data_IF_809023668779
#
_entry.id   IF_809023668779
#
_cell.length_a   1.000
_cell.length_b   1.000
_cell.length_c   1.000
_cell.angle_alpha   90.00
_cell.angle_beta   90.00
_cell.angle_gamma   90.00
#
_symmetry.space_group_name_H-M   'P 1'
#
loop_
_entity.id
_entity.type
_entity.pdbx_description
1 polymer ?
#
# COMPACT_ATOMS: atom_id res chain seq x y z
N UNK A 1 4.22 -6.66 25.55
CA UNK A 1 5.53 -7.44 26.26
C UNK A 1 5.60 -7.77 27.63
N UNK A 2 6.29 -9.01 27.74
CA UNK A 2 6.96 -9.85 29.31
C UNK A 2 7.61 -8.84 29.55
N UNK A 3 7.35 -8.52 31.07
CA UNK A 3 8.59 -7.65 31.90
C UNK A 3 9.42 -9.15 32.46
N UNK A 4 9.53 -10.17 32.26
CA UNK A 4 10.93 -10.70 32.82
C UNK A 4 11.96 -10.69 31.27
N UNK A 5 11.56 -10.59 30.02
CA UNK A 5 11.96 -10.15 29.15
C UNK A 5 12.84 -8.39 28.58
N UNK A 6 12.18 -7.95 29.53
CA UNK A 6 12.59 -6.66 30.02
C UNK A 6 14.15 -6.71 31.15
N UNK A 7 13.61 -7.03 32.29
CA UNK A 7 14.50 -7.21 33.04
C UNK A 7 15.86 -8.09 32.45
N UNK A 8 15.65 -9.06 31.98
CA UNK A 8 16.97 -9.70 31.24
C UNK A 8 17.87 -8.89 30.22
N UNK A 9 17.23 -8.06 29.08
CA UNK A 9 17.55 -7.55 28.54
C UNK A 9 18.20 -6.47 29.22
N UNK A 10 17.84 -5.57 30.36
CA UNK A 10 18.73 -4.56 31.29
C UNK A 10 20.01 -5.09 32.05
N UNK A 11 20.20 -6.52 32.58
CA UNK A 11 20.88 -7.49 33.13
C UNK A 11 22.32 -7.88 32.36
N UNK A 12 21.53 -7.86 30.99
CA UNK A 12 22.46 -8.38 29.72
C UNK A 12 23.23 -7.02 29.71
N UNK A 13 22.93 -5.55 29.55
CA UNK A 13 23.20 -4.61 29.17
C UNK A 13 24.70 -4.36 30.37
N UNK A 14 24.15 -4.36 31.38
CA UNK A 14 25.21 -4.51 32.44
C UNK A 14 26.33 -4.75 32.34
N UNK A 15 25.96 -6.59 32.19
CA UNK A 15 27.17 -7.47 31.92
C UNK A 15 28.09 -7.28 30.44
N UNK A 16 27.30 -6.56 29.66
CA UNK A 16 28.29 -6.75 28.25
C UNK A 16 29.11 -5.38 28.72
N UNK A 17 28.29 -4.03 28.97
CA UNK A 17 29.20 -3.06 29.05
C UNK A 17 30.17 -3.77 30.19
N UNK A 18 30.17 -4.07 31.34
CA UNK A 18 31.21 -4.70 32.29
C UNK A 18 32.59 -5.38 31.24
N UNK A 19 31.61 -6.05 30.65
CA UNK A 19 33.18 -6.84 29.84
C UNK A 19 33.74 -6.20 29.31
N UNK A 20 33.09 -5.20 28.14
CA UNK A 20 33.62 -4.21 27.14
C UNK A 20 34.68 -3.26 27.98
N UNK A 21 34.01 -2.84 29.20
CA UNK A 21 34.85 -2.36 30.13
C UNK A 21 36.63 -2.87 31.19
N UNK A 22 35.96 -4.01 30.59
CA UNK A 22 37.21 -5.03 31.41
C UNK A 22 38.00 -5.50 29.81
N UNK A 23 39.49 -5.66 30.39
CA UNK A 23 40.49 -6.07 29.78
C UNK A 23 40.23 -7.66 29.42
N UNK A 24 39.08 -8.07 29.83
CA UNK A 24 38.81 -9.60 29.67
C UNK A 24 38.22 -10.20 28.31
N UNK A 25 38.23 -9.35 27.02
CA UNK A 25 37.78 -9.29 26.31
C UNK A 25 39.07 -9.21 25.02
N UNK A 26 39.17 -9.97 24.21
CA UNK A 26 39.72 -8.76 22.99
C UNK A 26 39.06 -8.55 21.65
N UNK A 27 37.83 -8.60 22.10
CA UNK A 27 36.77 -7.94 21.15
C UNK A 27 35.64 -7.33 21.90
N UNK A 28 35.95 -5.92 22.79
CA UNK A 28 34.72 -4.70 23.68
C UNK A 28 34.13 -4.25 22.49
N UNK A 29 34.49 -4.28 21.52
CA UNK A 29 33.82 -3.56 20.19
C UNK A 29 32.63 -4.59 20.23
N UNK A 30 32.48 -5.99 20.07
CA UNK A 30 31.28 -6.67 20.12
C UNK A 30 30.51 -6.35 21.04
N UNK A 31 30.99 -6.80 22.54
CA UNK A 31 29.84 -6.43 23.86
C UNK A 31 29.32 -4.89 23.63
N UNK A 32 30.23 -3.93 23.39
CA UNK A 32 29.57 -2.68 23.15
C UNK A 32 28.73 -2.11 22.52
N UNK A 33 28.71 -2.62 21.51
CA UNK A 33 27.62 -2.92 20.32
C UNK A 33 26.70 -3.53 20.41
N UNK A 34 26.72 -4.50 21.14
CA UNK A 34 25.62 -5.70 21.83
C UNK A 34 24.70 -4.72 22.44
N UNK A 35 25.67 -4.36 23.98
CA UNK A 35 24.59 -3.14 24.54
C UNK A 35 23.85 -2.37 23.80
N UNK A 36 24.69 -1.54 23.02
CA UNK A 36 23.97 -0.13 22.77
C UNK A 36 22.90 -0.83 21.39
N UNK A 37 22.54 -2.14 20.90
CA UNK A 37 21.46 -2.53 20.38
C UNK A 37 20.42 -2.87 21.19
N UNK A 38 20.91 -3.49 22.63
CA UNK A 38 19.75 -4.15 23.45
C UNK A 38 19.07 -2.69 24.32
N UNK A 39 19.85 -1.30 24.19
CA UNK A 39 18.85 -0.08 24.77
C UNK A 39 18.70 0.23 23.94
N UNK A 40 18.77 0.36 22.65
CA UNK A 40 17.71 1.17 21.42
C UNK A 40 16.67 0.10 21.90
N UNK A 41 16.51 -1.32 21.56
CA UNK A 41 15.07 -1.93 21.74
C UNK A 41 14.48 -1.62 22.68
N UNK A 42 14.93 -1.47 23.87
CA UNK A 42 14.60 -0.91 25.27
C UNK A 42 13.86 0.24 25.26
N UNK A 43 14.22 1.15 23.93
CA UNK A 43 14.02 2.89 24.12
C UNK A 43 14.97 3.67 24.81
N UNK A 44 16.30 3.29 25.10
CA UNK A 44 17.35 4.23 25.82
C UNK A 44 18.20 4.53 24.88
N UNK A 45 17.34 5.68 23.88
CA UNK A 45 17.97 5.82 22.82
C UNK A 45 19.58 6.79 22.78
N UNK A 46 19.21 7.47 23.82
CA UNK A 46 20.67 8.27 24.45
C UNK A 46 21.56 7.20 24.45
N UNK A 47 21.72 6.54 25.73
CA UNK A 47 22.58 5.12 26.15
C UNK A 47 22.87 4.13 25.41
N UNK A 48 21.77 4.65 24.13
CA UNK A 48 22.50 2.91 22.74
C UNK A 48 23.29 4.10 21.87
N UNK A 49 22.97 5.42 21.46
CA UNK A 49 23.99 6.32 20.51
C UNK A 49 25.55 6.80 21.08
N UNK A 50 25.08 6.83 22.32
CA UNK A 50 26.66 6.48 23.52
C UNK A 50 27.31 5.61 23.17
N UNK A 51 27.17 4.10 23.15
CA UNK A 51 27.73 3.11 23.32
C UNK A 51 28.00 2.57 22.22
N UNK A 52 27.43 2.71 21.12
CA UNK A 52 27.24 2.67 19.33
C UNK A 52 28.38 3.54 19.18
N UNK A 53 28.74 4.60 19.12
CA UNK A 53 29.92 5.68 19.20
C UNK A 53 30.85 5.16 19.98
N UNK A 54 31.00 4.82 21.12
CA UNK A 54 32.17 3.81 21.95
C UNK A 54 32.88 2.72 21.42
N UNK A 55 31.87 1.84 21.00
CA UNK A 55 31.96 0.93 19.94
C UNK A 55 33.17 0.98 18.86
N UNK A 56 33.03 1.22 17.70
CA UNK A 56 33.91 1.54 16.61
C UNK A 56 35.08 2.10 17.22
N UNK A 57 35.51 2.52 17.99
CA UNK A 57 36.68 3.04 18.51
C UNK A 57 37.43 1.54 19.12
N UNK A 58 36.49 0.72 19.59
CA UNK A 58 37.26 -0.30 20.38
C UNK A 58 37.50 -1.63 19.46
N UNK A 59 38.93 -2.42 20.14
CA UNK A 59 39.36 -3.54 19.84
C UNK A 59 38.33 -4.34 19.54
N UNK A 60 38.72 -5.05 18.16
CA UNK A 60 37.60 -6.02 17.61
C UNK A 60 38.28 -6.68 16.09
N UNK A 61 37.64 -7.87 15.89
CA UNK A 61 38.02 -8.38 14.20
C UNK A 61 37.29 -7.30 13.11
N UNK A 62 37.98 -7.33 12.26
CA UNK A 62 36.97 -6.76 11.22
C UNK A 62 35.52 -6.50 10.76
N UNK A 63 35.02 -8.27 10.86
CA UNK A 63 33.98 -7.78 10.92
C UNK A 63 32.70 -7.42 11.88
N UNK A 64 33.95 -7.14 13.30
CA UNK A 64 33.11 -6.90 14.30
C UNK A 64 33.07 -5.72 14.28
N UNK A 65 33.88 -4.74 13.84
CA UNK A 65 33.69 -3.65 13.41
C UNK A 65 32.60 -3.17 12.66
N UNK A 66 32.62 -4.03 11.49
CA UNK A 66 31.61 -3.69 10.93
C UNK A 66 30.45 -3.75 11.50
N UNK A 67 30.33 -4.97 12.02
CA UNK A 67 28.93 -5.22 12.77
C UNK A 67 28.64 -4.36 13.64
N UNK A 68 29.72 -3.25 14.46
CA UNK A 68 29.52 -2.60 15.60
C UNK A 68 29.17 -0.93 14.21
N UNK A 69 29.60 -0.70 13.31
CA UNK A 69 28.75 0.11 12.59
C UNK A 69 27.85 -0.17 11.93
N UNK A 70 27.53 -1.11 11.69
CA UNK A 70 26.25 -1.36 11.08
C UNK A 70 24.52 -1.04 12.36
N UNK A 71 25.15 -1.92 13.53
CA UNK A 71 24.17 -0.90 14.75
C UNK A 71 24.35 0.13 14.76
N UNK A 72 25.47 0.90 14.85
CA UNK A 72 26.04 2.72 14.98
C UNK A 72 24.81 3.26 13.48
N UNK A 73 24.54 2.62 12.56
CA UNK A 73 23.97 2.93 11.39
C UNK A 73 22.22 2.65 12.11
N UNK A 74 22.14 1.50 12.38
CA UNK A 74 20.44 1.51 12.72
C UNK A 74 19.91 2.45 13.77
N UNK A 75 21.25 2.67 14.69
CA UNK A 75 20.36 3.28 15.84
C UNK A 75 20.06 4.96 15.39
N UNK A 76 21.19 5.65 14.53
CA UNK A 76 21.23 6.40 14.10
C UNK A 76 19.57 6.82 12.84
N UNK A 77 19.60 6.29 11.86
CA UNK A 77 18.60 6.05 11.08
C UNK A 77 17.22 5.47 11.49
N UNK A 78 17.19 5.13 13.22
CA UNK A 78 15.77 5.14 14.07
C UNK A 78 15.50 6.69 14.23
N UNK A 79 16.62 8.32 14.34
CA UNK A 79 16.19 9.29 14.98
C UNK A 79 14.81 10.17 14.10
N UNK A 80 13.95 10.48 14.78
CA UNK A 80 13.26 11.34 14.37
C UNK A 80 13.47 12.39 14.45
N UNK A 81 14.78 13.25 14.46
CA UNK A 81 15.30 14.70 14.34
C UNK A 81 15.86 14.25 12.86
N UNK A 82 15.55 14.95 11.97
CA UNK A 82 16.49 15.61 10.59
C UNK A 82 17.18 16.69 10.82
N UNK A 83 18.41 16.81 10.77
CA UNK A 83 19.28 17.94 11.42
C UNK A 83 20.12 17.77 10.58
N UNK A 84 20.75 18.72 9.64
CA UNK A 84 22.13 18.54 9.16
C UNK A 84 23.25 17.68 9.19
N UNK A 85 23.62 17.45 10.91
CA UNK A 85 24.77 16.82 11.23
C UNK A 85 23.87 15.13 10.96
N UNK A 86 22.77 14.77 10.89
CA UNK A 86 22.17 13.75 10.76
C UNK A 86 22.11 13.25 9.24
N UNK A 87 22.00 14.37 8.47
CA UNK A 87 22.16 14.20 6.95
C UNK A 87 23.46 13.32 6.50
N UNK A 88 24.32 14.10 6.78
CA UNK A 88 25.97 14.23 6.95
C UNK A 88 26.02 12.73 6.82
N UNK A 89 25.89 12.44 8.61
CA UNK A 89 25.86 11.06 9.31
C UNK A 89 25.27 9.71 8.04
N UNK A 90 23.94 9.77 7.96
CA UNK A 90 23.39 9.15 6.59
C UNK A 90 23.84 9.59 5.57
N UNK A 91 24.58 10.16 4.84
CA UNK A 91 25.11 10.12 4.07
C UNK A 91 26.69 9.07 3.99
N UNK A 92 27.24 9.79 4.71
CA UNK A 92 28.46 8.50 5.27
C UNK A 92 28.52 7.17 5.09
N UNK A 93 27.42 6.71 5.76
CA UNK A 93 27.18 5.55 6.05
C UNK A 93 26.10 4.83 4.94
N UNK A 94 25.84 5.63 4.49
CA UNK A 94 24.43 5.03 3.36
C UNK A 94 25.66 4.55 1.69
N UNK A 95 26.60 5.34 1.78
CA UNK A 95 27.62 5.49 0.91
C UNK A 95 28.62 3.98 1.06
N UNK A 96 28.80 3.78 2.44
CA UNK A 96 29.63 3.07 2.46
C UNK A 96 28.70 1.30 2.76
N UNK A 97 27.79 1.46 3.03
CA UNK A 97 27.21 0.37 3.32
C UNK A 97 26.73 0.01 1.41
N UNK A 98 26.32 0.81 0.44
CA UNK A 98 26.20 0.74 -0.67
C UNK A 98 27.70 0.31 -1.60
N UNK A 99 29.34 0.58 -1.01
CA UNK A 99 30.01 0.02 -1.40
C UNK A 99 30.64 -1.31 -0.87
N UNK A 100 29.99 -2.08 -0.07
CA UNK A 100 29.75 -3.52 0.82
C UNK A 100 29.02 -4.00 0.15
N UNK A 101 28.27 -4.01 -1.03
CA UNK A 101 27.06 -4.91 -1.57
C UNK A 101 27.84 -5.67 -2.58
N UNK A 102 28.83 -5.17 -3.25
CA UNK A 102 30.05 -5.91 -4.36
C UNK A 102 30.81 -6.95 -3.18
N UNK A 103 30.66 -6.79 -1.75
CA UNK A 103 31.55 -8.31 -1.07
C UNK A 103 31.24 -9.12 -0.91
N UNK A 104 29.32 -8.43 -0.90
CA UNK A 104 28.17 -9.59 -0.54
C UNK A 104 27.06 -8.98 -0.27
N UNK A 105 26.35 -9.57 -1.75
CA UNK A 105 25.19 -8.96 -2.14
C UNK A 105 24.23 -9.27 -1.48
N UNK A 106 23.72 -10.21 -0.97
CA UNK A 106 22.59 -11.14 0.00
C UNK A 106 22.88 -10.33 1.26
N UNK A 107 23.53 -10.33 2.25
CA UNK A 107 23.87 -9.80 3.66
C UNK A 107 23.68 -8.46 3.59
N UNK A 108 23.92 -7.39 2.42
CA UNK A 108 23.93 -5.83 2.48
C UNK A 108 23.08 -5.83 1.94
N UNK A 109 22.18 -6.71 1.35
CA UNK A 109 20.51 -6.17 1.10
C UNK A 109 19.83 -6.02 2.11
N UNK A 110 19.70 -7.25 3.17
CA UNK A 110 19.27 -7.16 4.30
C UNK A 110 19.29 -6.13 4.88
N UNK A 111 20.72 -5.80 5.12
CA UNK A 111 21.30 -4.44 6.09
C UNK A 111 20.76 -2.87 5.13
N UNK A 112 20.41 -2.97 4.41
CA UNK A 112 19.86 -1.93 3.94
C UNK A 112 17.89 -1.94 4.09
N UNK A 113 17.71 -3.48 4.34
CA UNK A 113 15.94 -3.37 4.38
C UNK A 113 15.67 -2.97 6.06
N UNK A 114 16.91 -3.44 6.97
CA UNK A 114 16.67 -3.23 8.28
C UNK A 114 16.79 -1.92 8.45
N UNK A 115 17.95 -1.45 8.14
CA UNK A 115 17.95 0.19 7.97
C UNK A 115 17.14 0.93 7.60
N UNK A 116 15.75 0.36 7.05
CA UNK A 116 14.72 1.25 5.78
C UNK A 116 14.03 1.18 6.91
N UNK A 117 13.64 0.11 7.41
CA UNK A 117 12.34 -0.37 8.69
C UNK A 117 12.61 0.95 9.90
N UNK A 118 13.34 1.48 9.74
CA UNK A 118 13.29 2.18 10.59
C UNK A 118 13.75 3.42 10.55
N UNK A 119 13.64 4.38 9.93
CA UNK A 119 13.58 5.42 9.31
C UNK A 119 12.18 6.23 9.09
N UNK A 120 12.42 7.10 9.66
CA UNK A 120 11.05 7.69 10.26
C UNK A 120 10.36 8.89 9.49
N UNK A 121 11.80 9.72 9.16
CA UNK A 121 11.37 10.54 7.71
C UNK A 121 10.67 9.79 6.35
N UNK A 122 9.62 10.08 6.02
CA UNK A 122 8.96 9.37 4.99
C UNK A 122 9.37 9.78 3.48
N UNK A 123 10.19 10.91 3.52
CA UNK A 123 10.87 10.82 1.85
C UNK A 123 12.02 10.76 1.55
N UNK A 124 13.00 10.41 2.78
CA UNK A 124 14.21 10.14 2.89
C UNK A 124 13.80 8.38 3.07
N UNK A 125 12.53 7.54 3.51
CA UNK A 125 12.33 5.98 3.59
C UNK A 125 12.42 6.16 2.31
N UNK A 126 11.17 6.51 1.19
CA UNK A 126 10.98 6.22 0.18
C UNK A 126 12.74 6.07 -0.64
N UNK A 127 13.19 7.47 -0.57
CA UNK A 127 14.83 7.72 -1.59
C UNK A 127 15.63 6.58 -0.82
N UNK A 128 15.80 6.13 0.29
CA UNK A 128 16.73 5.33 0.42
C UNK A 128 16.29 3.68 -0.16
N UNK A 129 14.72 3.33 -0.23
CA UNK A 129 13.86 2.74 -0.92
C UNK A 129 14.17 2.34 -2.35
N UNK A 130 14.41 3.72 -2.99
CA UNK A 130 14.62 3.41 -4.29
C UNK A 130 16.18 3.39 -4.31
N UNK A 131 17.13 3.33 -3.48
CA UNK A 131 18.26 3.13 -3.52
C UNK A 131 18.33 1.81 -3.75
N UNK A 132 17.67 1.02 -2.48
CA UNK A 132 17.72 -0.63 -2.35
C UNK A 132 17.44 -1.17 -3.44
N UNK A 133 16.19 -0.47 -4.53
CA UNK A 133 15.43 -0.99 -5.46
C UNK A 133 16.49 -1.14 -6.64
N UNK A 134 17.26 -0.16 -6.93
CA UNK A 134 18.59 0.73 -7.76
C UNK A 134 19.42 -0.87 -7.82
N UNK A 135 19.94 -1.06 -6.30
CA UNK A 135 21.18 -2.20 -5.66
C UNK A 135 20.50 -3.27 -6.09
N UNK A 136 19.14 -4.17 -5.86
CA UNK A 136 18.36 -4.98 -6.42
C UNK A 136 18.75 -5.38 -8.05
N UNK A 137 18.15 -4.49 -8.85
CA UNK A 137 18.40 -4.23 -10.03
C UNK A 137 19.26 -4.25 -10.73
N UNK A 138 20.77 -3.86 -10.20
CA UNK A 138 22.04 -3.56 -11.10
C UNK A 138 22.64 -5.29 -10.72
N UNK A 139 22.29 -6.16 -9.38
CA UNK A 139 22.73 -7.33 -9.24
C UNK A 139 21.75 -8.31 -9.03
N UNK A 140 20.47 -8.52 -10.27
CA UNK A 140 19.83 -9.20 -10.27
C UNK A 140 20.07 -10.52 -10.46
N UNK A 141 21.27 -10.72 -11.08
CA UNK A 141 21.48 -12.37 -11.80
C UNK A 141 22.04 -13.05 -10.28
N UNK A 142 22.35 -11.94 -9.10
CA UNK A 142 23.58 -12.97 -7.94
C UNK A 142 22.22 -13.49 -7.07
N UNK A 143 21.68 -11.90 -6.88
CA UNK A 143 20.20 -12.28 -5.73
C UNK A 143 19.26 -13.27 -6.45
N UNK A 144 18.72 -12.91 -7.43
CA UNK A 144 17.45 -14.26 -7.78
C UNK A 144 17.68 -15.50 -7.82
N UNK A 145 19.30 -15.82 -8.25
CA UNK A 145 20.00 -16.99 -8.14
C UNK A 145 20.40 -17.83 -6.79
N UNK A 146 20.80 -16.66 -5.89
CA UNK A 146 20.69 -17.74 -4.61
C UNK A 146 19.26 -17.60 -4.03
N UNK A 147 18.22 -17.35 -4.22
CA UNK A 147 16.98 -17.62 -3.14
C UNK A 147 15.38 -17.63 -3.89
N UNK A 148 15.92 -18.58 -4.92
CA UNK A 148 14.69 -19.09 -5.93
C UNK A 148 13.70 -17.90 -6.02
N UNK A 149 13.89 -16.67 -5.81
CA UNK A 149 13.12 -15.61 -5.88
C UNK A 149 13.17 -14.87 -6.95
N UNK A 150 12.98 -16.08 -7.99
CA UNK A 150 12.78 -14.94 -9.29
C UNK A 150 11.18 -14.89 -9.43
N UNK A 151 10.46 -15.87 -9.01
CA UNK A 151 9.18 -15.66 -9.11
C UNK A 151 8.75 -14.42 -8.34
N UNK A 152 9.46 -13.12 -7.26
CA UNK A 152 9.04 -12.42 -7.13
C UNK A 152 9.81 -11.12 -7.09
N UNK A 153 10.35 -11.40 -8.17
CA UNK A 153 11.41 -10.33 -8.63
C UNK A 153 11.56 -10.21 -10.32
N UNK A 154 10.99 -11.37 -10.86
CA UNK A 154 10.80 -11.68 -12.65
C UNK A 154 8.76 -11.06 -13.12
N UNK A 155 9.17 -9.49 -12.87
CA UNK A 155 8.19 -9.31 -13.98
C UNK A 155 8.66 -8.60 -14.84
N UNK A 156 9.02 -9.74 -16.04
CA UNK A 156 10.27 -8.70 -17.21
C UNK A 156 8.88 -7.97 -17.79
N UNK A 157 8.98 -6.47 -17.38
CA UNK A 157 9.37 -5.63 -18.07
C UNK A 157 10.41 -4.48 -17.91
N UNK A 158 11.76 -4.23 -18.42
CA UNK A 158 12.87 -3.81 -18.07
C UNK A 158 12.71 -1.84 -18.45
N UNK A 159 11.76 -1.41 -17.17
CA UNK A 159 11.31 -0.04 -17.62
C UNK A 159 10.70 0.23 -16.72
N UNK A 160 11.45 1.04 -15.25
CA UNK A 160 10.84 2.02 -14.57
C UNK A 160 9.49 2.24 -13.86
N UNK A 161 8.83 1.00 -14.32
CA UNK A 161 7.11 0.61 -14.01
C UNK A 161 6.95 -0.15 -13.06
N UNK A 162 7.82 -0.42 -11.57
CA UNK A 162 7.89 -1.62 -11.01
C UNK A 162 6.98 -0.56 -9.87
N UNK A 163 5.74 -0.81 -9.80
CA UNK A 163 4.77 -0.55 -8.78
C UNK A 163 4.34 -1.83 -7.49
N UNK A 164 5.80 -2.79 -7.77
CA UNK A 164 5.69 -3.69 -6.53
C UNK A 164 6.53 -3.83 -5.61
N UNK A 165 7.67 -2.78 -6.64
CA UNK A 165 9.17 -2.70 -5.31
C UNK A 165 8.72 -1.93 -3.97
N UNK A 166 9.96 -2.05 -3.10
CA UNK A 166 10.22 -1.34 -1.48
C UNK A 166 9.80 0.02 -1.90
N UNK A 167 10.41 0.72 -2.85
CA UNK A 167 10.53 1.96 -3.61
C UNK A 167 8.47 2.80 -3.57
N UNK A 168 8.24 2.15 -4.29
CA UNK A 168 6.80 1.90 -4.68
C UNK A 168 5.80 1.76 -3.29
N UNK A 169 6.27 0.91 -2.79
CA UNK A 169 5.37 0.47 -1.35
C UNK A 169 5.70 2.21 -0.50
N UNK A 170 6.98 2.66 -0.39
CA UNK A 170 7.16 3.77 0.58
C UNK A 170 7.11 5.01 0.13
N UNK A 171 6.74 5.22 -1.48
CA UNK A 171 6.07 6.17 -1.91
C UNK A 171 4.12 5.90 -1.89
N UNK A 172 4.13 4.83 -1.42
CA UNK A 172 2.60 4.86 -1.22
C UNK A 172 2.32 5.41 0.47
N UNK A 173 3.41 5.21 1.32
CA UNK A 173 3.58 6.14 2.65
C UNK A 173 3.07 7.75 1.93
N UNK A 174 3.51 8.03 1.50
CA UNK A 174 3.21 10.16 1.18
C UNK A 174 2.00 9.76 0.05
N UNK A 175 1.45 10.76 0.86
CA UNK A 175 0.27 11.69 -0.09
C UNK A 175 0.82 12.24 -1.39
N UNK A 176 -0.29 12.69 -2.36
CA UNK A 176 -0.22 13.03 -3.74
C UNK A 176 0.75 14.54 -3.35
N UNK A 177 0.40 15.25 -2.32
CA UNK A 177 1.53 16.46 -2.37
C UNK A 177 2.87 16.29 -2.15
N UNK A 178 2.94 15.19 -0.88
CA UNK A 178 4.36 15.20 -0.39
C UNK A 178 5.05 14.36 -1.29
N UNK A 179 4.58 13.44 -2.27
CA UNK A 179 5.03 12.70 -3.89
C UNK A 179 5.00 13.79 -4.38
N UNK A 180 4.64 14.88 -4.88
CA UNK A 180 4.76 15.93 -5.75
C UNK A 180 6.39 17.02 -5.33
N UNK A 181 6.04 17.13 -3.53
CA UNK A 181 6.83 17.61 -3.62
C UNK A 181 8.32 16.44 -3.75
N UNK A 182 8.00 15.74 -3.05
CA UNK A 182 9.38 14.66 -3.03
C UNK A 182 10.07 14.57 -4.53
N UNK A 183 9.15 14.89 -5.64
CA UNK A 183 9.58 15.01 -7.48
C UNK A 183 10.57 15.90 -7.30
N UNK A 184 9.55 17.09 -7.08
CA UNK A 184 10.30 18.22 -7.57
C UNK A 184 11.18 18.61 -6.34
N UNK A 185 11.57 18.69 -5.48
CA UNK A 185 12.20 19.19 -4.37
C UNK A 185 13.28 18.44 -3.66
N UNK A 186 13.28 17.26 -3.57
CA UNK A 186 14.03 15.84 -2.73
C UNK A 186 15.36 16.41 -2.99
N UNK A 187 15.44 16.39 -4.34
CA UNK A 187 17.27 16.71 -4.36
C UNK A 187 17.70 17.79 -4.39
N UNK A 188 16.96 19.01 -4.28
CA UNK A 188 17.53 20.44 -3.35
C UNK A 188 17.45 20.62 -1.92
N UNK A 189 16.88 19.78 -1.24
CA UNK A 189 16.81 19.70 0.67
C UNK A 189 18.69 19.74 1.11
N UNK A 190 19.25 18.91 0.45
CA UNK A 190 20.69 18.94 0.90
C UNK A 190 21.97 17.71 -0.30
N UNK A 191 22.68 17.54 0.67
CA UNK A 191 23.15 16.60 -0.22
C UNK A 191 23.54 15.10 -0.26
N UNK A 192 23.00 14.90 1.09
CA UNK A 192 22.03 13.49 1.19
C UNK A 192 21.04 13.11 -0.19
N UNK A 193 20.01 13.80 0.28
CA UNK A 193 18.99 13.95 -1.07
C UNK A 193 19.53 14.13 -2.05
N UNK A 194 20.35 14.91 -2.21
CA UNK A 194 20.88 15.49 -3.80
C UNK A 194 21.62 13.78 -4.03
N UNK A 195 22.63 13.27 -3.72
CA UNK A 195 23.30 12.14 -3.64
C UNK A 195 22.33 10.63 -4.03
N UNK A 196 20.92 10.61 -3.08
CA UNK A 196 20.12 9.58 -2.93
C UNK A 196 19.12 10.00 -4.36
N UNK A 197 19.01 11.34 -4.64
CA UNK A 197 18.39 11.34 -5.82
C UNK A 197 18.98 10.88 -6.80
N UNK A 198 20.27 10.98 -7.15
CA UNK A 198 21.35 10.53 -8.33
C UNK A 198 21.24 9.20 -8.48
N UNK A 199 20.95 8.45 -7.71
CA UNK A 199 20.88 6.85 -7.26
C UNK A 199 19.75 6.30 -7.68
N UNK A 200 18.62 6.92 -7.78
CA UNK A 200 17.05 6.26 -8.10
C UNK A 200 16.49 6.71 -9.63
N UNK A 201 15.41 5.48 -10.30
CA UNK A 201 14.98 6.01 -11.23
C UNK A 201 13.90 7.09 -11.37
N UNK A 202 14.08 8.15 -12.48
CA UNK A 202 12.72 9.10 -11.98
C UNK A 202 12.42 9.50 -13.43
N UNK A 203 11.84 8.24 -13.76
CA UNK A 203 10.91 8.78 -14.45
C UNK A 203 9.62 9.47 -15.29
N UNK A 204 9.75 10.49 -15.52
CA UNK A 204 8.73 11.67 -15.72
C UNK A 204 7.44 11.27 -15.64
N UNK A 205 7.03 9.90 -17.09
CA UNK A 205 5.98 9.46 -16.92
C UNK A 205 5.07 8.70 -15.76
N UNK A 206 5.87 7.77 -14.65
CA UNK A 206 5.57 7.13 -13.82
C UNK A 206 5.49 8.37 -12.92
N UNK A 207 6.57 9.24 -12.78
CA UNK A 207 5.84 10.20 -11.45
C UNK A 207 4.25 10.83 -12.02
N UNK A 208 4.04 11.01 -13.22
CA UNK A 208 3.11 12.14 -13.57
C UNK A 208 1.72 10.72 -13.38
N UNK A 209 1.48 9.47 -13.92
CA UNK A 209 0.82 8.63 -13.54
C UNK A 209 0.58 8.57 -11.64
N UNK A 210 1.86 7.88 -10.75
CA UNK A 210 1.66 8.14 -9.55
C UNK A 210 1.46 8.94 -9.01
N UNK A 211 1.78 10.36 -9.48
CA UNK A 211 1.02 11.81 -8.85
C UNK A 211 -0.40 12.17 -8.99
N UNK A 212 -0.37 12.08 -10.31
CA UNK A 212 -2.22 11.99 -10.58
C UNK A 212 -3.22 10.75 -10.16
N UNK A 213 -2.40 9.67 -9.82
CA UNK A 213 -3.46 8.74 -9.64
C UNK A 213 -3.70 8.64 -7.96
N UNK A 214 -2.39 9.32 -7.30
CA UNK A 214 -2.91 9.96 -5.81
C UNK A 214 -3.94 11.02 -5.83
N UNK A 215 -3.45 11.82 -6.23
CA UNK A 215 -4.71 13.20 -6.72
C UNK A 215 -6.34 12.79 -6.89
N UNK A 216 -5.84 11.49 -7.53
CA UNK A 216 -7.26 11.08 -8.19
C UNK A 216 -7.97 10.03 -6.44
N UNK A 217 -7.01 9.54 -5.84
CA UNK A 217 -7.47 8.25 -4.67
C UNK A 217 -7.46 9.48 -3.77
N UNK A 218 -7.12 10.65 -3.33
CA UNK A 218 -7.76 11.54 -2.46
C UNK A 218 -8.36 12.70 -3.19
N UNK A 219 -9.17 12.30 -3.99
CA UNK A 219 -10.36 12.51 -4.54
C UNK A 219 -9.84 14.47 -5.02
N UNK A 220 -8.97 14.83 -5.08
CA UNK A 220 -8.27 15.88 -5.90
C UNK A 220 -8.04 15.71 -7.69
N UNK A 221 -9.76 15.92 -7.86
CA UNK A 221 -9.66 15.26 -9.23
C UNK A 221 -9.27 16.23 -9.97
N UNK A 222 -9.55 17.84 -9.75
CA UNK A 222 -8.75 18.77 -10.30
C UNK A 222 -7.37 18.50 -10.81
N UNK A 223 -6.66 18.39 -9.79
CA UNK A 223 -5.21 18.56 -9.52
C UNK A 223 -4.76 17.17 -10.19
N UNK A 224 -5.60 15.91 -9.98
CA UNK A 224 -5.12 14.82 -10.65
C UNK A 224 -5.04 14.89 -12.28
N UNK A 225 -5.45 15.36 -12.91
CA UNK A 225 -5.88 15.95 -14.53
C UNK A 225 -4.15 16.67 -14.67
N UNK A 226 -3.99 17.64 -14.02
CA UNK A 226 -3.00 18.45 -14.37
C UNK A 226 -1.41 17.28 -14.62
N UNK A 227 -1.11 16.17 -14.14
CA UNK A 227 -0.97 14.84 -14.22
C UNK A 227 -0.74 14.09 -15.29
N UNK A 228 -1.87 13.62 -15.09
CA UNK A 228 -2.81 12.23 -15.80
C UNK A 228 -2.81 12.70 -16.63
N UNK A 229 -2.86 13.65 -17.38
CA UNK A 229 -2.68 14.78 -18.98
C UNK A 229 -1.70 14.40 -19.78
N UNK A 230 -0.10 14.47 -19.00
CA UNK A 230 0.72 14.52 -19.31
C UNK A 230 1.72 12.90 -19.82
N UNK A 231 0.67 11.87 -19.48
CA UNK A 231 1.07 10.50 -19.44
C UNK A 231 0.57 10.02 -20.56
N UNK A 232 1.53 9.29 -21.41
CA UNK A 232 1.36 9.21 -22.59
C UNK A 232 0.80 7.65 -23.21
N UNK A 233 0.08 7.70 -24.06
CA UNK A 233 -0.95 6.12 -24.26
C UNK A 233 0.23 5.21 -24.03
N UNK A 234 1.11 5.33 -24.69
CA UNK A 234 2.45 4.26 -24.63
C UNK A 234 2.70 3.45 -23.05
N UNK A 235 3.07 4.55 -22.37
CA UNK A 235 3.46 4.30 -20.94
C UNK A 235 2.31 3.96 -20.01
N UNK A 236 0.78 4.08 -20.54
CA UNK A 236 -0.77 3.91 -20.37
C UNK A 236 -0.27 1.85 -20.69
N UNK A 237 0.00 1.79 -21.91
CA UNK A 237 -0.65 0.67 -23.03
C UNK A 237 0.70 -0.75 -22.34
N UNK A 238 1.88 0.20 -21.51
CA UNK A 238 2.80 -0.60 -21.37
C UNK A 238 2.68 -1.39 -19.69
N UNK A 239 2.05 -1.01 -19.24
CA UNK A 239 1.64 -1.40 -17.95
C UNK A 239 0.76 -3.13 -17.53
N UNK A 240 1.19 -3.60 -16.92
CA UNK A 240 0.70 -4.98 -16.55
C UNK A 240 -0.69 -5.10 -16.54
N UNK A 241 -1.18 -3.71 -15.86
CA UNK A 241 -2.86 -3.95 -15.78
C UNK A 241 -3.66 -3.40 -16.41
N UNK A 242 -2.92 -3.01 -18.03
CA UNK A 242 -3.34 -2.12 -19.01
C UNK A 242 -4.26 -3.35 -19.73
N UNK A 243 -3.94 -4.47 -19.36
CA UNK A 243 -5.13 -6.04 -20.21
C UNK A 243 -6.15 -5.91 -19.45
N UNK A 244 -6.43 -5.59 -18.32
CA UNK A 244 -7.81 -5.71 -17.18
C UNK A 244 -8.45 -4.37 -17.51
N UNK A 245 -8.04 -3.39 -17.78
CA UNK A 245 -7.99 -1.79 -17.89
C UNK A 245 -8.78 -1.68 -19.34
N UNK A 246 -8.70 -2.27 -20.45
CA UNK A 246 -9.50 -2.56 -21.76
C UNK A 246 -11.07 -2.96 -21.60
N UNK A 247 -11.45 -4.11 -20.49
CA UNK A 247 -12.79 -4.40 -20.40
C UNK A 247 -13.05 -4.16 -18.91
N UNK A 248 -12.94 -2.79 -18.40
CA UNK A 248 -13.70 -2.66 -17.71
C UNK A 248 -14.31 -0.91 -18.07
N UNK A 249 -15.53 -1.20 -17.48
CA UNK A 249 -16.51 0.39 -17.44
C UNK A 249 -16.79 1.03 -16.42
N UNK A 250 -15.95 1.84 -15.46
CA UNK A 250 -16.52 2.54 -14.52
C UNK A 250 -17.82 3.27 -14.44
N UNK A 251 -18.68 3.36 -16.01
CA UNK A 251 -20.13 4.01 -15.40
C UNK A 251 -20.87 2.72 -15.23
N UNK A 252 -20.60 1.55 -15.24
CA UNK A 252 -21.52 0.36 -15.22
C UNK A 252 -21.59 -0.17 -13.97
N UNK A 253 -23.17 0.12 -12.87
CA UNK A 253 -22.73 0.06 -11.58
C UNK A 253 -22.59 -1.72 -11.37
N UNK A 254 -21.44 -1.88 -10.33
CA UNK A 254 -21.21 -3.29 -10.31
C UNK A 254 -21.94 -4.19 -9.61
N UNK A 255 -22.99 -3.82 -8.82
CA UNK A 255 -24.32 -4.44 -8.29
C UNK A 255 -25.03 -4.99 -9.09
N UNK A 256 -25.22 -4.52 -10.25
CA UNK A 256 -25.75 -4.67 -11.65
C UNK A 256 -25.51 -6.09 -11.75
N UNK A 257 -24.38 -6.08 -12.57
CA UNK A 257 -23.51 -7.14 -13.33
C UNK A 257 -21.93 -7.38 -12.88
N UNK A 258 -21.42 -7.90 -12.82
CA UNK A 258 -20.22 -8.43 -12.79
C UNK A 258 -19.31 -7.78 -14.53
N UNK A 259 -18.03 -7.14 -14.46
CA UNK A 259 -17.55 -7.08 -15.85
C UNK A 259 -16.75 -8.40 -16.33
N UNK A 260 -17.16 -9.76 -16.18
CA UNK A 260 -16.30 -10.72 -16.82
C UNK A 260 -16.01 -10.98 -18.06
N UNK A 261 -16.29 -10.38 -19.56
CA UNK A 261 -16.94 -10.17 -20.68
C UNK A 261 -14.91 -10.10 -21.25
N UNK A 262 -13.99 -10.76 -21.41
CA UNK A 262 -12.63 -10.59 -21.80
C UNK A 262 -11.68 -11.02 -21.01
N UNK A 263 -12.16 -11.42 -19.66
CA UNK A 263 -10.75 -11.53 -18.37
C UNK A 263 -11.48 -13.05 -18.37
N UNK A 264 -10.73 -13.80 -18.94
CA UNK A 264 -10.41 -14.78 -19.00
C UNK A 264 -9.00 -15.07 -17.98
N UNK A 265 -8.74 -15.10 -16.92
CA UNK A 265 -7.41 -15.45 -16.39
C UNK A 265 -6.35 -16.24 -17.08
N UNK A 266 -6.67 -17.32 -17.96
CA UNK A 266 -6.42 -18.31 -18.65
C UNK A 266 -5.66 -17.79 -19.77
N UNK A 267 -6.56 -16.54 -20.64
CA UNK A 267 -5.79 -15.79 -21.82
C UNK A 267 -5.08 -14.83 -21.32
N UNK A 268 -4.97 -14.49 -20.28
CA UNK A 268 -3.65 -13.47 -19.95
C UNK A 268 -2.07 -14.28 -19.50
N UNK A 269 -2.42 -15.74 -19.24
CA UNK A 269 -1.34 -16.45 -19.07
C UNK A 269 -0.87 -17.31 -20.50
N UNK A 270 -2.10 -17.22 -21.41
CA UNK A 270 -1.73 -17.76 -22.32
C UNK A 270 -0.90 -17.26 -23.18
N UNK A 271 0.30 -18.45 -24.07
CA UNK A 271 1.11 -17.74 -24.58
C UNK A 271 0.59 -17.43 -26.46
N UNK A 272 -0.58 -17.54 -26.41
CA UNK A 272 -1.85 -17.38 -27.68
C UNK A 272 -1.33 -15.95 -28.41
N UNK A 273 -0.20 -15.57 -29.24
CA UNK A 273 -0.15 -14.16 -30.52
C UNK A 273 -1.54 -13.67 -30.59
N UNK A 274 -2.53 -13.81 -29.84
CA UNK A 274 -3.49 -12.92 -30.13
C UNK A 274 -3.47 -11.63 -30.04
N UNK A 275 -3.24 -10.29 -30.90
CA UNK A 275 -2.92 -9.35 -30.07
C UNK A 275 -4.31 -8.71 -29.24
N UNK A 276 -3.75 -8.38 -28.01
CA UNK A 276 -4.92 -8.03 -27.05
C UNK A 276 -5.78 -6.67 -27.88
N UNK A 277 -6.36 -6.41 -27.38
CA UNK A 277 -7.02 -4.71 -27.48
C UNK A 277 -6.27 -3.77 -26.68
N UNK A 278 -5.82 -2.62 -26.76
CA UNK A 278 -4.79 -1.52 -26.23
C UNK A 278 -6.47 -0.22 -25.99
N UNK A 279 -5.67 0.33 -25.11
CA UNK A 279 -6.00 1.74 -24.62
C UNK A 279 -5.94 2.72 -25.45
N UNK A 280 -7.25 3.71 -25.57
CA UNK A 280 -7.27 4.23 -26.52
C UNK A 280 -7.48 5.66 -25.88
N UNK A 281 -7.53 5.63 -24.59
CA UNK A 281 -7.62 6.42 -23.14
C UNK A 281 -7.12 6.23 -22.22
N UNK A 282 -6.39 7.50 -21.95
CA UNK A 282 -6.38 7.17 -20.28
C UNK A 282 -7.76 7.49 -19.59
N UNK A 283 -7.99 6.02 -19.32
CA UNK A 283 -9.76 6.21 -18.38
C UNK A 283 -9.56 6.93 -16.70
N UNK A 284 -7.95 7.37 -16.14
CA UNK A 284 -7.76 7.47 -14.69
C UNK A 284 -8.36 9.38 -15.09
N UNK A 285 -7.62 9.60 -16.61
CA UNK A 285 -8.09 11.26 -16.97
C UNK A 285 -9.51 11.26 -17.09
N UNK A 286 -9.71 10.47 -17.87
CA UNK A 286 -11.51 10.74 -18.21
C UNK A 286 -12.39 10.90 -16.92
N UNK A 287 -12.12 9.51 -16.02
CA UNK A 287 -12.84 9.72 -14.93
C UNK A 287 -12.78 10.50 -14.27
N UNK A 288 -11.78 11.30 -13.70
CA UNK A 288 -11.17 12.77 -13.21
C UNK A 288 -12.12 13.97 -13.99
N UNK A 289 -12.09 14.10 -15.09
CA UNK A 289 -12.93 14.64 -16.17
C UNK A 289 -14.60 14.50 -15.79
N UNK A 290 -15.33 13.28 -16.12
CA UNK A 290 -16.53 13.02 -15.66
C UNK A 290 -16.63 13.04 -13.75
N UNK A 291 -16.01 13.13 -13.42
CA UNK A 291 -16.20 13.47 -11.75
C UNK A 291 -16.36 14.71 -11.47
N UNK A 292 -15.83 15.66 -12.10
CA UNK A 292 -16.15 17.39 -12.16
C UNK A 292 -17.42 17.42 -12.69
N UNK A 293 -17.39 16.57 -14.07
CA UNK A 293 -18.56 17.33 -14.60
C UNK A 293 -19.91 16.55 -14.29
N UNK A 294 -20.10 15.64 -13.48
CA UNK A 294 -21.04 15.11 -12.63
C UNK A 294 -20.95 15.88 -11.31
N UNK A 295 -20.38 16.23 -10.35
CA UNK A 295 -20.30 16.93 -9.43
C UNK A 295 -20.85 18.57 -9.69
N UNK A 296 -20.36 18.94 -10.56
CA UNK A 296 -21.21 19.73 -11.03
C UNK A 296 -22.80 20.51 -11.18
N UNK A 297 -23.42 18.96 -11.42
CA UNK A 297 -24.58 18.96 -12.25
C UNK A 297 -25.80 18.87 -11.10
N UNK A 298 -26.79 19.45 -11.37
CA UNK A 298 -28.19 19.93 -10.75
C UNK A 298 -29.22 19.16 -10.45
N UNK A 299 -29.35 17.85 -11.07
CA UNK A 299 -29.81 16.76 -10.61
C UNK A 299 -29.61 15.88 -9.41
N UNK A 300 -30.44 15.60 -8.68
CA UNK A 300 -30.12 15.64 -7.21
C UNK A 300 -30.01 13.90 -7.17
N UNK A 301 -31.06 13.13 -7.56
CA UNK A 301 -31.15 11.70 -7.14
C UNK A 301 -30.76 10.63 -7.77
N UNK A 302 -30.78 10.88 -9.55
CA UNK A 302 -29.93 10.23 -10.68
C UNK A 302 -28.35 10.25 -10.21
N UNK A 303 -28.02 12.00 -10.07
CA UNK A 303 -26.92 12.11 -10.46
C UNK A 303 -26.19 11.33 -8.94
N UNK A 304 -26.92 11.53 -7.61
CA UNK A 304 -26.28 10.49 -6.76
C UNK A 304 -26.00 9.52 -7.09
N UNK A 305 -27.06 8.44 -8.10
CA UNK A 305 -26.48 6.89 -7.98
C UNK A 305 -25.50 6.89 -9.16
N UNK A 306 -25.45 7.78 -10.39
CA UNK A 306 -24.22 7.73 -10.98
C UNK A 306 -23.09 8.03 -10.28
N UNK A 307 -22.98 8.94 -9.82
CA UNK A 307 -21.73 9.36 -8.73
C UNK A 307 -21.46 8.22 -7.90
N UNK A 308 -22.31 7.54 -7.21
CA UNK A 308 -22.07 5.87 -6.08
C UNK A 308 -21.32 5.08 -7.28
N UNK A 309 -22.03 4.87 -8.59
CA UNK A 309 -21.45 4.02 -9.03
C UNK A 309 -19.99 4.33 -9.39
N UNK A 310 -19.53 5.83 -9.84
CA UNK A 310 -18.33 6.19 -10.04
C UNK A 310 -17.35 6.02 -8.84
N UNK A 311 -18.06 6.27 -7.33
CA UNK A 311 -17.07 5.91 -6.31
C UNK A 311 -16.84 4.60 -6.22
N UNK A 312 -17.64 3.79 -6.18
CA UNK A 312 -17.60 2.28 -5.70
C UNK A 312 -17.12 1.57 -6.88
N UNK A 313 -17.20 1.98 -8.00
CA UNK A 313 -16.16 1.32 -9.04
C UNK A 313 -14.59 1.42 -8.74
N UNK A 314 -14.38 3.02 -8.59
CA UNK A 314 -12.85 3.40 -8.13
C UNK A 314 -12.39 2.75 -6.79
N UNK A 315 -13.55 1.97 -5.88
CA UNK A 315 -12.98 1.34 -4.81
C UNK A 315 -12.38 -0.07 -4.78
N UNK A 316 -11.48 -0.34 -4.38
CA UNK A 316 -10.57 -1.86 -3.81
C UNK A 316 -11.96 -2.72 -4.35
N UNK A 317 -12.97 -2.55 -3.92
CA UNK A 317 -13.92 -3.67 -3.86
C UNK A 317 -15.16 -3.17 -5.40
N UNK A 318 -14.60 -2.36 -6.27
CA UNK A 318 -14.95 -2.06 -7.52
C UNK A 318 -14.22 -3.03 -8.55
N UNK A 319 -14.94 -3.24 -9.95
CA UNK A 319 -13.87 -4.06 -10.82
C UNK A 319 -13.38 -2.78 -11.68
N UNK A 320 -13.38 -1.41 -11.23
CA UNK A 320 -12.15 -0.46 -11.90
C UNK A 320 -11.27 -0.39 -10.95
N UNK A 321 -10.88 -0.66 -9.78
CA UNK A 321 -9.89 -0.86 -8.97
C UNK A 321 -8.48 0.11 -9.30
N UNK A 322 -8.47 -0.45 -10.35
CA UNK A 322 -7.49 0.31 -11.18
C UNK A 322 -7.38 1.65 -11.19
N UNK A 323 -8.05 2.70 -11.13
CA UNK A 323 -8.38 4.00 -11.36
C UNK A 323 -7.74 4.61 -9.85
N UNK A 324 -7.63 3.56 -8.38
CA UNK A 324 -6.99 4.47 -7.34
C UNK A 324 -5.92 3.41 -6.95
N UNK A 325 -5.39 1.91 -7.92
CA UNK A 325 -4.65 1.00 -7.72
C UNK A 325 -3.81 0.86 -8.44
N UNK A 326 -2.50 0.22 -7.96
CA UNK A 326 -2.06 -0.49 -8.87
C UNK A 326 -1.67 -2.18 -9.42
N UNK A 327 -2.37 -2.30 -7.68
CA UNK A 327 -2.57 -3.96 -7.47
C UNK A 327 -3.81 -4.20 -6.96
N UNK A 328 -4.10 -5.13 -7.02
CA UNK A 328 -5.42 -5.77 -6.38
C UNK A 328 -5.60 -7.61 -5.54
N UNK A 329 -5.40 -7.39 -4.40
CA UNK A 329 -5.50 -8.97 -3.84
C UNK A 329 -6.85 -9.14 -3.02
N UNK A 330 -7.49 -10.17 -2.60
CA UNK A 330 -8.03 -10.56 -1.85
C UNK A 330 -7.47 -11.13 -0.42
N UNK A 331 -6.44 -11.00 -0.26
CA UNK A 331 -5.79 -10.69 1.42
C UNK A 331 -4.96 -9.41 1.61
N UNK A 332 -4.57 -8.77 1.05
CA UNK A 332 -4.29 -7.14 1.20
C UNK A 332 -4.89 -6.02 0.17
N UNK A 333 -4.92 -5.21 0.72
CA UNK A 333 -5.27 -3.72 0.51
C UNK A 333 -3.30 -2.79 1.01
N UNK A 334 -2.89 -2.28 -0.87
CA UNK A 334 -1.79 -1.64 -0.61
C UNK A 334 -2.39 -0.11 -0.97
N UNK A 335 -3.16 0.94 -0.28
CA UNK A 335 -3.47 2.21 -0.68
C UNK A 335 -2.43 2.21 -1.70
N UNK A 336 -2.77 3.17 -2.56
CA UNK A 336 -1.62 4.11 -3.47
C UNK A 336 -0.84 5.55 -2.68
N UNK A 337 -1.78 5.54 -1.79
CA UNK A 337 -1.43 6.62 -0.79
C UNK A 337 -2.19 6.92 0.94
N UNK A 338 -1.45 7.13 1.24
CA UNK A 338 -2.25 6.94 2.79
C UNK A 338 -2.97 8.24 3.81
N UNK A 339 -3.26 9.26 2.02
CA UNK A 339 -4.73 9.87 2.45
C UNK A 339 -5.72 9.35 1.51
N UNK A 340 -6.04 8.25 1.06
CA UNK A 340 -6.88 7.85 0.36
C UNK A 340 -8.11 7.79 0.96
N UNK A 341 -9.02 8.62 0.39
CA UNK A 341 -10.31 8.51 0.46
C UNK A 341 -10.84 7.19 0.25
N UNK A 342 -11.61 7.26 1.16
CA UNK A 342 -12.71 5.91 1.57
C UNK A 342 -13.86 5.70 -0.05
N UNK A 343 -13.73 5.43 -1.08
CA UNK A 343 -14.68 5.15 -1.60
C UNK A 343 -15.79 4.46 -1.30
N UNK A 344 -15.66 3.46 -0.94
CA UNK A 344 -17.02 2.75 -0.18
C UNK A 344 -17.78 3.86 0.42
N UNK A 345 -17.28 4.19 1.45
CA UNK A 345 -18.05 5.06 2.15
C UNK A 345 -18.89 6.24 1.18
N UNK A 346 -18.17 6.87 0.50
CA UNK A 346 -18.19 7.97 -0.26
C UNK A 346 -19.55 7.59 -1.28
N UNK A 347 -19.43 6.23 -1.72
CA UNK A 347 -20.38 5.93 -2.82
C UNK A 347 -21.86 5.71 -1.79
N UNK A 348 -20.99 5.01 -0.49
CA UNK A 348 -22.54 5.05 -0.16
C UNK A 348 -23.41 6.18 0.43
N UNK A 349 -22.54 7.10 0.86
CA UNK A 349 -23.14 8.49 0.83
C UNK A 349 -24.17 9.01 0.08
N UNK A 350 -23.67 8.81 -1.13
CA UNK A 350 -24.46 9.02 -2.80
C UNK A 350 -25.78 8.28 -2.41
N UNK A 351 -25.71 6.88 -2.22
CA UNK A 351 -26.78 5.83 -2.48
C UNK A 351 -27.76 6.16 -1.34
N UNK A 352 -27.46 6.91 -0.36
CA UNK A 352 -28.77 7.42 0.77
C UNK A 352 -29.28 8.20 -0.19
N UNK A 353 -28.38 9.17 -0.61
CA UNK A 353 -29.40 10.01 -1.38
C UNK A 353 -30.64 9.74 -2.59
N UNK A 354 -29.59 8.65 -3.39
CA UNK A 354 -30.95 8.23 -4.50
C UNK A 354 -31.59 7.37 -3.84
N UNK A 355 -31.47 6.43 -2.67
CA UNK A 355 -32.76 6.06 -2.04
C UNK A 355 -34.12 6.65 -1.60
N UNK A 356 -34.01 7.97 -1.28
CA UNK A 356 -35.07 9.02 -1.42
C UNK A 356 -35.00 9.29 -2.65
N UNK A 357 -34.82 8.64 -3.82
CA UNK A 357 -35.89 9.12 -5.32
C UNK A 357 -37.26 8.64 -4.99
N UNK A 358 -38.30 9.21 -5.23
CA UNK A 358 -39.68 9.22 -5.66
C UNK A 358 -39.85 8.16 -7.28
N UNK A 359 -38.57 8.02 -7.70
CA UNK A 359 -38.78 7.11 -8.65
C UNK A 359 -38.68 5.48 -8.33
N UNK A 360 -39.53 4.59 -8.22
CA UNK A 360 -39.58 3.12 -7.80
C UNK A 360 -38.48 2.81 -8.26
N UNK A 361 -38.08 2.21 -9.48
CA UNK A 361 -36.99 2.03 -9.92
C UNK A 361 -35.31 2.01 -9.79
N UNK A 362 -35.15 3.77 -9.55
CA UNK A 362 -34.26 4.48 -9.04
C UNK A 362 -34.07 3.77 -7.68
N UNK A 363 -35.12 4.13 -6.59
CA UNK A 363 -35.22 3.97 -4.74
C UNK A 363 -34.71 1.94 -4.85
N UNK A 364 -35.31 1.42 -5.56
CA UNK A 364 -34.71 0.19 -5.63
C UNK A 364 -33.81 -0.39 -5.78
N UNK A 365 -33.13 0.06 -7.58
CA UNK A 365 -31.45 -0.05 -7.44
C UNK A 365 -30.60 0.54 -6.58
N UNK A 366 -31.10 1.49 -6.04
CA UNK A 366 -30.04 2.51 -4.68
C UNK A 366 -30.25 1.74 -3.24
N UNK A 367 -30.89 0.78 -3.15
CA UNK A 367 -31.63 -0.02 -1.99
C UNK A 367 -30.41 -1.54 -1.84
N UNK A 368 -31.14 -2.23 -3.23
CA UNK A 368 -30.05 -3.24 -3.83
C UNK A 368 -28.72 -2.80 -3.19
N UNK A 369 -28.17 -1.51 -4.16
CA UNK A 369 -27.00 -1.15 -4.28
C UNK A 369 -25.97 -1.18 -2.93
N UNK A 370 -27.05 -0.66 -1.86
CA UNK A 370 -26.33 -0.44 -0.42
C UNK A 370 -26.19 -1.30 0.22
N UNK A 371 -27.12 -2.78 0.30
CA UNK A 371 -27.16 -3.81 0.89
C UNK A 371 -25.71 -4.95 0.01
N UNK A 372 -25.30 -4.13 -1.30
CA UNK A 372 -24.30 -4.85 -2.03
C UNK A 372 -23.03 -4.51 -1.48
N UNK A 373 -23.06 -2.85 -1.28
CA UNK A 373 -21.46 -3.02 -0.88
C UNK A 373 -20.83 -2.56 0.33
N UNK A 374 -21.85 -3.66 1.03
CA UNK A 374 -21.05 -4.48 2.15
C UNK A 374 -20.75 -5.57 1.82
N UNK A 375 -19.40 -6.36 2.32
CA UNK A 375 -19.22 -7.74 1.93
C UNK A 375 -20.66 -8.70 2.63
N UNK A 376 -20.67 -9.31 2.10
CA UNK A 376 -21.79 -10.66 2.12
C UNK A 376 -21.73 -11.20 3.47
N UNK A 377 -22.97 -11.25 4.20
CA UNK A 377 -22.88 -11.74 5.43
C UNK A 377 -22.29 -10.91 6.48
N UNK A 378 -21.47 -10.33 6.19
CA UNK A 378 -21.11 -9.57 7.61
C UNK A 378 -21.52 -9.08 8.97
N UNK A 379 -22.90 -9.27 8.78
CA UNK A 379 -23.76 -9.32 9.93
C UNK A 379 -24.40 -11.09 10.30
N UNK A 380 -23.20 -11.75 10.15
CA UNK A 380 -23.51 -13.21 9.99
C UNK A 380 -22.11 -13.58 11.14
N UNK A 381 -21.72 -14.18 12.25
CA UNK A 381 -20.86 -14.56 12.35
C UNK A 381 -20.69 -16.03 13.21
N UNK A 382 -19.45 -17.13 12.52
CA UNK A 382 -19.95 -18.07 12.98
C UNK A 382 -18.82 -18.47 14.18
N UNK A 383 -19.02 -18.93 15.41
CA UNK A 383 -18.59 -18.81 16.44
C UNK A 383 -18.01 -20.57 16.99
N UNK A 384 -17.21 -21.17 17.31
CA UNK A 384 -17.13 -22.21 18.04
C UNK A 384 -17.33 -22.60 19.24
N UNK A 385 -18.47 -23.01 19.62
CA UNK A 385 -19.02 -22.93 21.21
C UNK A 385 -17.74 -24.17 21.58
N UNK A 386 -17.08 -24.00 22.44
CA UNK A 386 -16.49 -25.66 23.19
C UNK A 386 -17.06 -25.97 24.46
N UNK A 387 -17.90 -25.75 25.11
CA UNK A 387 -18.62 -26.13 25.74
C UNK A 387 -20.13 -27.01 25.24
N UNK A 388 -20.58 -26.71 23.99
CA UNK A 388 -21.52 -27.71 23.39
C UNK A 388 -20.92 -28.44 22.20
N UNK A 389 -19.53 -28.18 21.83
CA UNK A 389 -18.88 -29.11 21.06
C UNK A 389 -19.39 -28.54 19.15
N UNK A 390 -19.78 -27.07 19.19
CA UNK A 390 -20.53 -27.07 18.04
C UNK A 390 -20.09 -25.62 17.68
N UNK A 391 -20.67 -25.22 16.41
CA UNK A 391 -20.89 -24.04 16.00
C UNK A 391 -21.90 -23.50 16.10
N UNK A 392 -22.19 -21.73 16.84
CA UNK A 392 -23.12 -21.04 17.01
C UNK A 392 -22.91 -19.97 15.74
N UNK A 393 -24.26 -19.68 15.50
CA UNK A 393 -24.46 -18.70 14.08
C UNK A 393 -24.78 -17.32 15.23
N UNK A 394 -24.07 -16.46 15.42
CA UNK A 394 -24.36 -15.11 15.82
C UNK A 394 -25.09 -14.32 14.83
N UNK A 395 -26.08 -13.53 15.03
CA UNK A 395 -26.49 -12.68 13.90
C UNK A 395 -26.70 -11.42 14.83
N UNK A 396 -25.71 -10.41 13.92
CA UNK A 396 -25.43 -8.77 14.49
C UNK A 396 -26.91 -7.99 13.16
N UNK A 397 -27.98 -7.92 14.11
CA UNK A 397 -28.94 -6.97 13.84
C UNK A 397 -28.78 -5.77 13.03
N UNK A 398 -27.63 -5.37 14.56
CA UNK A 398 -27.73 -3.73 14.19
C UNK A 398 -26.37 -3.54 13.25
N UNK A 399 -25.88 -4.71 12.64
CA UNK A 399 -24.77 -4.01 11.84
C UNK A 399 -25.47 -3.52 10.61
N UNK A 400 -25.03 -2.92 9.96
CA UNK A 400 -25.22 -2.39 8.95
C UNK A 400 -25.99 -2.57 7.73
N UNK A 401 -25.02 -3.72 7.31
CA UNK A 401 -25.35 -4.49 5.85
C UNK A 401 -27.02 -5.44 6.54
N UNK A 402 -27.18 -5.84 7.61
CA UNK A 402 -28.45 -6.06 8.05
C UNK A 402 -29.59 -5.02 8.31
N UNK A 403 -29.55 -4.15 8.27
CA UNK A 403 -30.61 -3.11 8.37
C UNK A 403 -30.48 -2.38 6.76
N UNK A 404 -29.65 -2.55 6.00
CA UNK A 404 -29.73 -2.01 4.04
C UNK A 404 -30.32 -3.38 3.27
N UNK A 405 -30.30 -4.61 4.23
CA UNK A 405 -31.38 -5.73 3.55
C UNK A 405 -32.70 -5.78 3.77
N UNK A 406 -32.52 -5.30 4.71
CA UNK A 406 -34.13 -4.87 5.73
C UNK A 406 -34.74 -3.75 5.11
N UNK A 407 -34.13 -2.43 4.44
CA UNK A 407 -34.82 -1.56 4.07
C UNK A 407 -35.30 -2.26 2.57
N UNK A 408 -34.15 -2.88 1.70
CA UNK A 408 -34.99 -3.48 0.38
C UNK A 408 -35.90 -4.65 0.67
N UNK A 409 -36.31 -5.21 1.70
CA UNK A 409 -37.23 -5.82 2.04
C UNK A 409 -38.53 -5.07 2.03
N UNK A 410 -38.48 -4.36 3.28
CA UNK A 410 -39.73 -3.56 3.32
C UNK A 410 -40.63 -2.83 2.07
N UNK A 411 -39.00 -2.94 1.55
CA UNK A 411 -39.58 -1.72 -0.19
C UNK A 411 -40.56 -2.61 -1.22
N UNK A 412 -39.69 -3.64 -1.11
CA UNK A 412 -40.08 -4.61 -1.77
C UNK A 412 -41.53 -5.60 -1.16
N UNK A 413 -42.15 -5.05 0.00
CA UNK A 413 -43.11 -5.83 0.50
C UNK A 413 -44.53 -5.01 0.31
N UNK A 414 -45.00 -6.14 -1.15
CA UNK A 414 -46.14 -5.72 -1.71
C UNK A 414 -46.15 -5.43 -2.79
N UNK A 415 -44.59 -5.40 -3.30
CA UNK A 415 -44.50 -5.33 -4.50
C UNK A 415 -43.64 -6.68 -5.42
N UNK A 416 -43.46 -6.29 -6.60
CA UNK A 416 -43.13 -7.38 -8.00
C UNK A 416 -41.86 -6.73 -7.68
N UNK A 417 -40.93 -7.74 -6.89
CA UNK A 417 -39.31 -7.01 -7.20
C UNK A 417 -38.68 -7.27 -8.34
N UNK A 418 -37.59 -6.36 -8.77
CA UNK A 418 -37.23 -6.79 -10.57
C UNK A 418 -36.07 -8.12 -10.38
N UNK A 419 -35.63 -8.94 -11.62
CA UNK A 419 -34.96 -9.36 -11.49
C UNK A 419 -33.53 -9.58 -10.84
N UNK A 420 -33.38 -8.28 -10.73
CA UNK A 420 -32.06 -7.65 -10.11
C UNK A 420 -31.95 -8.38 -8.72
N UNK A 421 -33.06 -8.22 -8.06
CA UNK A 421 -33.54 -8.38 -6.63
C UNK A 421 -33.93 -10.16 -6.25
N UNK A 422 -34.64 -10.15 -7.28
CA UNK A 422 -35.30 -11.55 -7.12
C UNK A 422 -34.17 -12.58 -7.37
N UNK A 423 -33.02 -12.31 -8.32
CA UNK A 423 -31.57 -13.12 -8.64
C UNK A 423 -30.09 -12.75 -7.33
N UNK A 424 -30.71 -11.39 -6.56
CA UNK A 424 -29.61 -11.78 -5.55
C UNK A 424 -29.67 -13.08 -4.50
N UNK A 425 -28.63 -13.74 -4.56
CA UNK A 425 -28.24 -15.07 -3.88
C UNK A 425 -28.47 -14.23 -2.53
N UNK A 426 -27.61 -13.42 -1.71
CA UNK A 426 -27.19 -12.82 -0.32
C UNK A 426 -28.72 -12.27 0.10
N UNK A 427 -29.62 -11.55 -1.11
CA UNK A 427 -31.25 -10.73 -0.59
C UNK A 427 -32.08 -12.56 -0.41
N UNK A 428 -32.01 -13.24 -0.89
CA UNK A 428 -33.10 -14.45 -1.10
C UNK A 428 -32.28 -14.98 0.39
N UNK A 429 -30.94 -14.84 1.04
CA UNK A 429 -30.38 -15.62 2.08
C UNK A 429 -31.29 -14.94 3.01
N UNK A 430 -30.77 -13.81 3.11
CA UNK A 430 -31.51 -12.76 4.06
C UNK A 430 -32.81 -12.59 4.48
N UNK A 431 -34.18 -12.78 3.64
CA UNK A 431 -35.40 -13.33 3.26
C UNK A 431 -35.44 -14.26 4.16
N UNK A 432 -34.92 -15.31 3.40
CA UNK A 432 -35.42 -16.83 4.16
C UNK A 432 -35.34 -16.88 5.26
N UNK A 433 -34.44 -16.08 6.14
CA UNK A 433 -33.79 -16.55 7.28
C UNK A 433 -33.95 -15.67 8.27
N UNK A 434 -34.29 -14.39 8.25
CA UNK A 434 -33.99 -13.40 8.94
C UNK A 434 -35.47 -12.29 8.77
N UNK A 435 -36.11 -12.07 7.80
CA UNK A 435 -37.11 -11.15 7.41
C UNK A 435 -38.21 -11.71 7.57
N UNK A 436 -38.88 -12.93 8.31
CA UNK A 436 -39.65 -13.48 8.84
C UNK A 436 -40.15 -13.10 10.19
#
# INVERSE_FOLDING_TARGET
RNLATKRKAVEFVAQANKIADSKATDSPALWKSAAAYCNYRLGNYNDAKKQADASISMAGSASVKENARMTRLLIYAADKNYTPAYANFMLTELKWLRSKVKDDVVNYIENFETVLSVIKDKKLKAAVGGLHYTICKTDENQYAQNYGLGWFMSIDNPGTQDYSSRYFVNLCDLSAAETEDFYNNFANRDELSKWLWGQIPHNQDYFNDLIGTKYLAEGNFQKAITFLQKVPMKFINEQAIAKYMVYRDYSKPKWVALQLEGCDVNTWFSDDDTPLPTLTKNQKLEFCKEMISLLGQTSQQQKAYDLATRYYQASNDGDCWHLTHYFHSLDYEIPVTSAALDFVQEARKHLETAANSNDPKLKELALLALAKTSKPDSYIKREYNYETNKYETIVNRNHQNFKDYQRLYEFEKGRTPSELVTECDSYNYFVHNYAR
#
